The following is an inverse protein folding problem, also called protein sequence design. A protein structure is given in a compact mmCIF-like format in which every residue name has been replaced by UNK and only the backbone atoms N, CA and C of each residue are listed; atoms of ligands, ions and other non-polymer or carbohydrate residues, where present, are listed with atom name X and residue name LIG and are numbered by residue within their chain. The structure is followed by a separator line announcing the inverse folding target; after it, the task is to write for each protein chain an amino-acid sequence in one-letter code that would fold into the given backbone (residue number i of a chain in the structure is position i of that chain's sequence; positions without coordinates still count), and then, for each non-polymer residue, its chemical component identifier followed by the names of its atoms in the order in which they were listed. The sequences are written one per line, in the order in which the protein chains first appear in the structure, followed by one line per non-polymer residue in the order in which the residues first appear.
data_IF_464791011174
#
_entry.id   IF_464791011174
#
_cell.length_a   1.000
_cell.length_b   1.000
_cell.length_c   1.000
_cell.angle_alpha   90.00
_cell.angle_beta   90.00
_cell.angle_gamma   90.00
#
_symmetry.space_group_name_H-M   'P 1'
#
loop_
_entity.id
_entity.type
_entity.pdbx_description
1 polymer ?
#
# COMPACT_ATOMS: atom_id res chain seq x y z
N UNK A 1 -22.29 -3.91 5.61
CA UNK A 1 -21.84 -2.60 6.08
C UNK A 1 -22.13 -2.85 7.81
N UNK A 2 -23.23 -2.92 8.15
CA UNK A 2 -23.43 -3.13 9.99
C UNK A 2 -22.49 -3.74 10.78
N UNK A 3 -22.03 -5.15 10.07
CA UNK A 3 -20.60 -6.23 11.15
C UNK A 3 -19.50 -5.53 11.05
N UNK A 4 -19.33 -4.69 9.81
CA UNK A 4 -17.99 -4.19 9.49
C UNK A 4 -17.57 -2.69 10.67
N UNK A 5 -18.75 -2.08 10.75
CA UNK A 5 -19.09 -1.41 11.70
C UNK A 5 -19.06 -1.63 13.35
N UNK A 6 -19.37 -3.03 13.18
CA UNK A 6 -19.33 -3.50 15.19
C UNK A 6 -18.10 -3.98 15.22
N UNK A 7 -17.65 -4.46 13.91
CA UNK A 7 -15.98 -4.83 14.37
C UNK A 7 -15.00 -3.96 14.13
N UNK A 8 -15.10 -2.72 13.47
CA UNK A 8 -14.65 -1.53 14.02
C UNK A 8 -14.50 -1.35 15.12
N UNK A 9 -15.66 -0.96 15.46
CA UNK A 9 -16.19 -0.44 16.68
C UNK A 9 -15.67 -1.13 18.31
N UNK A 10 -15.38 -2.52 17.73
CA UNK A 10 -15.02 -3.54 18.98
C UNK A 10 -13.23 -3.05 19.06
N UNK A 11 -13.07 -2.84 18.08
CA UNK A 11 -11.07 -3.01 18.15
C UNK A 11 -10.73 -1.35 18.37
N UNK A 12 -11.21 -0.43 17.26
CA UNK A 12 -10.68 0.97 17.34
C UNK A 12 -11.28 1.53 18.43
N UNK A 13 -12.07 1.18 19.68
CA UNK A 13 -12.15 1.39 20.97
C UNK A 13 -10.52 1.57 21.72
N UNK A 14 -9.51 1.00 21.33
CA UNK A 14 -8.49 1.72 21.90
C UNK A 14 -7.42 1.76 20.85
N UNK A 15 -6.99 1.82 19.85
CA UNK A 15 -5.71 2.41 18.81
C UNK A 15 -6.10 2.87 18.20
N UNK A 16 -6.03 4.52 17.36
CA UNK A 16 -6.26 5.35 16.43
C UNK A 16 -5.56 4.49 15.00
N UNK A 17 -4.36 3.67 15.32
CA UNK A 17 -3.74 3.27 14.15
C UNK A 17 -3.83 1.84 14.26
N UNK A 18 -4.55 1.06 13.11
CA UNK A 18 -4.56 -0.26 13.07
C UNK A 18 -3.37 -0.94 12.56
N UNK A 19 -2.69 -1.89 13.03
CA UNK A 19 -1.44 -2.59 11.86
C UNK A 19 -1.96 -3.89 11.23
N UNK A 20 -1.16 -4.47 10.18
CA UNK A 20 -1.47 -5.18 8.97
C UNK A 20 -1.95 -6.61 9.91
N UNK A 21 -1.31 -6.72 11.18
CA UNK A 21 -1.89 -8.09 12.00
C UNK A 21 -3.06 -7.70 12.81
N UNK A 22 -3.98 -6.57 13.07
CA UNK A 22 -4.53 -5.85 13.59
C UNK A 22 -6.19 -6.65 12.17
N UNK A 23 -5.69 -6.54 10.91
CA UNK A 23 -6.76 -6.70 9.63
C UNK A 23 -6.79 -8.19 9.23
N UNK A 24 -5.97 -9.18 9.81
CA UNK A 24 -6.39 -10.05 9.90
C UNK A 24 -7.14 -10.87 10.99
N UNK A 25 -7.14 -9.99 11.91
CA UNK A 25 -8.24 -10.69 13.16
C UNK A 25 -9.30 -10.30 12.73
N UNK A 26 -9.91 -8.98 11.97
CA UNK A 26 -11.33 -9.11 11.64
C UNK A 26 -11.86 -10.14 10.51
N UNK A 27 -12.87 -10.50 10.91
CA UNK A 27 -13.38 -12.10 10.13
C UNK A 27 -14.13 -11.29 9.33
N UNK A 28 -14.84 -10.46 8.99
CA UNK A 28 -15.84 -9.89 7.91
C UNK A 28 -14.68 -8.96 7.40
N UNK A 29 -13.21 -8.25 7.97
CA UNK A 29 -12.61 -8.01 7.04
C UNK A 29 -11.76 -8.70 5.96
N UNK A 30 -11.13 -9.43 6.65
CA UNK A 30 -10.48 -10.54 6.13
C UNK A 30 -11.38 -11.64 4.77
N UNK A 31 -12.91 -11.54 5.47
CA UNK A 31 -13.55 -12.24 4.08
C UNK A 31 -13.85 -10.98 3.06
N UNK A 32 -13.69 -10.07 3.13
CA UNK A 32 -14.13 -8.82 2.36
C UNK A 32 -12.51 -8.29 1.29
N UNK A 33 -11.48 -8.29 2.20
CA UNK A 33 -10.33 -8.57 1.55
C UNK A 33 -9.66 -9.21 0.68
N UNK A 34 -10.31 -10.31 0.30
CA UNK A 34 -10.52 -10.82 -0.72
C UNK A 34 -10.47 -9.90 -1.84
N UNK A 35 -10.77 -8.46 -1.71
CA UNK A 35 -10.76 -7.25 -2.47
C UNK A 35 -9.99 -6.09 -1.92
N UNK A 36 -8.67 -6.21 -1.41
CA UNK A 36 -7.93 -5.59 -2.26
C UNK A 36 -7.67 -6.01 -3.66
N UNK A 37 -8.69 -6.75 -4.85
CA UNK A 37 -9.21 -6.97 -5.93
C UNK A 37 -7.89 -6.27 -6.76
N UNK A 38 -6.50 -6.13 -6.63
CA UNK A 38 -5.37 -5.74 -7.42
C UNK A 38 -5.26 -6.31 -8.44
N UNK A 39 -5.39 -7.48 -7.74
CA UNK A 39 -4.85 -9.21 -8.57
C UNK A 39 -6.04 -9.77 -9.14
N UNK A 40 -7.26 -9.72 -8.96
CA UNK A 40 -8.54 -10.30 -8.94
C UNK A 40 -8.92 -11.79 -8.33
N UNK A 41 -9.88 -12.37 -8.49
CA UNK A 41 -10.08 -13.45 -7.73
C UNK A 41 -10.98 -14.82 -9.02
N UNK A 42 -10.82 -15.74 -8.34
CA UNK A 42 -11.38 -17.29 -9.09
C UNK A 42 -10.38 -17.17 -10.22
N UNK A 43 -11.47 -17.42 -11.22
CA UNK A 43 -10.59 -18.20 -12.71
C UNK A 43 -9.90 -17.08 -13.41
N UNK A 44 -10.56 -15.95 -13.20
CA UNK A 44 -9.13 -14.71 -14.19
C UNK A 44 -8.88 -13.93 -12.68
N UNK A 45 -8.20 -14.69 -11.58
CA UNK A 45 -7.31 -14.14 -10.75
C UNK A 45 -5.91 -13.61 -11.60
N UNK A 46 -5.42 -13.00 -11.33
CA UNK A 46 -4.04 -12.64 -11.93
C UNK A 46 -2.83 -13.87 -11.68
N UNK A 47 -2.62 -14.60 -12.71
CA UNK A 47 -0.95 -16.02 -12.12
C UNK A 47 0.22 -15.13 -11.84
N UNK A 48 0.04 -13.82 -11.87
CA UNK A 48 1.67 -13.22 -11.92
C UNK A 48 1.34 -12.48 -10.09
N UNK A 49 0.31 -12.87 -9.20
CA UNK A 49 -0.05 -12.45 -8.02
C UNK A 49 1.54 -12.48 -7.21
N UNK A 50 1.92 -13.78 -6.91
CA UNK A 50 3.19 -14.56 -6.07
C UNK A 50 4.77 -13.49 -6.79
N UNK A 51 4.79 -13.04 -8.26
CA UNK A 51 5.86 -13.00 -8.60
C UNK A 51 5.57 -11.61 -8.13
N UNK A 52 4.58 -10.59 -8.78
CA UNK A 52 4.30 -9.81 -8.54
C UNK A 52 4.89 -9.04 -6.70
N UNK A 53 4.45 -10.10 -5.82
CA UNK A 53 4.68 -9.84 -4.37
C UNK A 53 6.05 -9.40 -4.06
N UNK A 54 6.95 -10.74 -5.12
CA UNK A 54 8.05 -11.15 -4.62
C UNK A 54 8.97 -9.80 -5.19
N UNK A 55 8.80 -9.63 -6.28
CA UNK A 55 9.43 -8.13 -6.72
C UNK A 55 9.41 -7.27 -6.05
N UNK A 56 7.97 -6.34 -5.68
CA UNK A 56 7.48 -5.37 -4.97
C UNK A 56 8.26 -5.88 -3.72
N UNK A 57 8.59 -6.58 -2.57
CA UNK A 57 9.25 -6.65 -1.36
C UNK A 57 10.79 -6.84 -1.91
N UNK A 58 11.08 -7.39 -2.74
CA UNK A 58 12.49 -7.32 -2.79
C UNK A 58 13.38 -5.95 -3.05
N UNK A 59 12.58 -5.04 -4.29
CA UNK A 59 12.93 -3.52 -4.56
C UNK A 59 12.98 -2.81 -3.28
N UNK A 60 11.80 -3.15 -2.70
CA UNK A 60 11.44 -2.13 -1.67
C UNK A 60 12.58 -2.36 -0.59
N UNK A 61 12.74 -3.60 -0.19
CA UNK A 61 14.27 -4.13 0.77
C UNK A 61 15.50 -3.71 0.25
N UNK A 62 15.76 -3.78 -1.08
CA UNK A 62 16.90 -3.16 -1.68
C UNK A 62 17.26 -1.61 -1.43
N UNK A 63 15.73 -0.94 -1.92
CA UNK A 63 15.72 1.02 -1.87
C UNK A 63 16.01 1.15 0.04
N UNK A 64 15.21 0.73 1.03
CA UNK A 64 15.23 1.16 1.95
C UNK A 64 16.55 0.35 2.91
N UNK A 65 16.86 -0.58 2.68
CA UNK A 65 18.05 -0.72 3.35
C UNK A 65 19.52 -0.24 2.93
N UNK A 66 19.94 0.11 1.65
CA UNK A 66 20.78 0.59 1.31
C UNK A 66 21.12 2.46 1.43
N UNK A 67 19.87 3.56 1.30
CA UNK A 67 19.56 4.35 1.25
C UNK A 67 18.83 4.91 1.97
N UNK A 68 19.23 6.20 2.71
CA UNK A 68 18.08 6.81 3.26
C UNK A 68 17.88 7.75 1.89
N UNK A 69 16.13 7.97 2.34
CA UNK A 69 15.79 9.13 0.90
C UNK A 69 15.62 10.46 1.56
N UNK A 70 15.92 11.46 0.79
CA UNK A 70 15.51 13.19 1.27
C UNK A 70 15.23 13.42 0.15
N UNK A 71 13.74 14.50 0.23
CA UNK A 71 13.47 15.79 -0.36
C UNK A 71 15.01 16.85 -1.32
N UNK A 72 14.56 16.76 -2.52
CA UNK A 72 15.61 17.94 -3.14
C UNK A 72 15.42 18.98 -2.56
N UNK A 73 16.50 20.22 -2.18
CA UNK A 73 16.95 21.14 -2.00
C UNK A 73 15.66 22.09 -2.31
N UNK A 74 15.12 22.53 -1.56
CA UNK A 74 13.96 23.74 -1.80
C UNK A 74 12.25 23.04 -1.91
N UNK A 75 12.23 21.98 -2.12
CA UNK A 75 10.86 20.83 -1.78
C UNK A 75 10.16 20.68 -0.70
N UNK A 76 8.89 20.71 -0.56
CA UNK A 76 8.69 20.56 0.37
C UNK A 76 7.72 19.16 0.12
N UNK A 77 6.94 18.75 1.59
CA UNK A 77 6.37 17.93 1.58
C UNK A 77 5.23 17.70 0.59
N UNK A 78 4.55 18.84 0.90
CA UNK A 78 3.31 19.37 0.38
C UNK A 78 3.47 19.64 -0.97
N UNK A 79 4.52 19.62 -1.57
CA UNK A 79 5.05 19.86 -3.05
C UNK A 79 4.74 18.20 -3.72
N UNK A 80 4.80 17.27 -3.21
CA UNK A 80 4.87 15.92 -3.61
C UNK A 80 3.26 15.48 -4.30
N UNK A 81 3.67 15.85 -5.52
CA UNK A 81 2.53 15.41 -6.24
C UNK A 81 1.87 14.06 -6.31
N UNK A 82 0.35 13.80 -6.36
CA UNK A 82 0.20 12.58 -5.45
C UNK A 82 -1.13 12.11 -7.07
N UNK A 83 -1.06 13.18 -8.06
CA UNK A 83 -2.01 13.05 -8.71
C UNK A 83 -1.56 11.70 -9.96
N UNK A 84 -2.72 10.96 -10.69
CA UNK A 84 -2.18 9.56 -11.62
C UNK A 84 -3.06 10.25 -12.59
N UNK A 85 -2.17 9.30 -13.76
CA UNK A 85 -2.44 9.48 -15.02
C UNK A 85 -3.93 8.50 -14.87
N UNK A 86 -4.91 9.19 -16.17
CA UNK A 86 -6.11 8.07 -16.68
C UNK A 86 -5.35 6.51 -17.48
N UNK A 87 -5.64 5.68 -16.83
CA UNK A 87 -5.31 4.37 -17.30
C UNK A 87 -5.36 2.90 -16.85
N UNK A 88 -5.14 1.96 -17.86
CA UNK A 88 -5.57 0.68 -17.10
C UNK A 88 -4.42 0.02 -15.89
N UNK A 89 -3.41 0.45 -15.75
CA UNK A 89 -2.97 0.98 -14.45
C UNK A 89 -2.49 2.28 -14.15
N UNK A 90 -2.75 3.11 -12.92
CA UNK A 90 -2.44 3.89 -12.33
C UNK A 90 -1.22 4.44 -11.94
N UNK A 91 -0.59 5.38 -13.09
CA UNK A 91 0.74 5.88 -13.02
C UNK A 91 0.89 7.19 -12.37
N UNK A 92 1.95 7.34 -11.91
CA UNK A 92 1.81 8.68 -11.01
C UNK A 92 1.75 9.91 -12.51
N UNK A 93 1.55 10.74 -12.14
CA UNK A 93 1.31 12.26 -12.72
C UNK A 93 2.38 12.89 -13.44
N UNK A 94 3.63 13.08 -12.34
CA UNK A 94 4.60 13.40 -12.26
C UNK A 94 5.54 12.53 -11.71
N UNK A 95 6.80 12.46 -12.13
CA UNK A 95 7.67 11.52 -11.64
C UNK A 95 7.88 11.94 -10.09
N UNK A 96 8.00 11.25 -8.75
CA UNK A 96 8.27 11.32 -7.99
C UNK A 96 10.11 11.58 -7.62
N UNK A 97 10.55 12.94 -7.72
CA UNK A 97 12.14 12.79 -7.51
C UNK A 97 12.95 13.12 -5.67
N UNK A 98 13.44 12.26 -5.37
CA UNK A 98 14.15 12.18 -4.42
C UNK A 98 15.87 12.04 -4.55
N UNK A 99 16.49 11.88 -3.44
CA UNK A 99 17.49 12.70 -3.46
C UNK A 99 18.39 10.68 -2.66
N UNK A 100 19.31 9.90 -2.96
CA UNK A 100 19.44 8.50 -2.63
C UNK A 100 20.72 9.07 -1.47
N UNK A 101 21.24 8.78 -0.50
CA UNK A 101 21.85 8.96 0.47
C UNK A 101 22.32 7.27 1.03
N UNK A 102 23.52 7.44 0.55
CA UNK A 102 23.93 5.67 1.06
C UNK A 102 23.93 6.03 2.95
N UNK A 103 23.18 4.42 3.41
CA UNK A 103 23.73 4.18 4.38
C UNK A 103 25.09 3.97 4.71
#
# INVERSE_FOLDING_TARGET
MKKLQEEIRRMAGKKDVMDEKGIETLPYIRAVSLELINFGFGRRGCQGMGMAMAEVELALANLVYKFDWELPIGMKEDDIDFECLPGTAMHKKNALCLLAKAV
#
